data_IF_977540320682
#
_entry.id   IF_977540320682
#
_cell.length_a   1.000
_cell.length_b   1.000
_cell.length_c   1.000
_cell.angle_alpha   90.00
_cell.angle_beta   90.00
_cell.angle_gamma   90.00
#
_symmetry.space_group_name_H-M   'P 1'
#
loop_
_entity.id
_entity.type
_entity.pdbx_description
1 polymer ?
#
# COMPACT_ATOMS: atom_id res chain seq x y z
N UNK A 1 14.87 10.92 -1.95
CA UNK A 1 13.43 12.18 -2.44
C UNK A 1 14.11 13.45 -1.85
N UNK A 2 14.11 13.46 -0.69
CA UNK A 2 14.54 14.17 0.53
C UNK A 2 15.71 15.16 0.35
N UNK A 3 16.66 14.32 -0.29
CA UNK A 3 18.35 15.08 -0.23
C UNK A 3 18.07 16.15 -1.95
N UNK A 4 16.91 15.25 -2.81
CA UNK A 4 17.22 16.31 -4.18
C UNK A 4 16.30 17.67 -3.57
N UNK A 5 15.07 17.52 -2.91
CA UNK A 5 15.09 18.75 -2.63
C UNK A 5 15.39 19.81 -1.53
N UNK A 6 16.20 19.79 -0.84
CA UNK A 6 17.25 20.21 -0.28
C UNK A 6 18.67 20.49 -1.06
N UNK A 7 18.42 19.58 -2.06
CA UNK A 7 20.05 20.14 -3.16
C UNK A 7 19.36 21.64 -4.11
N UNK A 8 18.57 20.86 -4.52
CA UNK A 8 18.05 21.97 -5.88
C UNK A 8 16.82 22.99 -4.99
N UNK A 9 16.22 23.20 -4.09
CA UNK A 9 16.13 24.27 -3.25
C UNK A 9 16.38 24.70 -2.64
N UNK A 10 17.37 26.16 -2.79
CA UNK A 10 18.23 27.08 -2.05
C UNK A 10 17.35 27.48 0.21
N UNK A 11 18.20 27.12 0.33
CA UNK A 11 17.63 28.03 1.94
C UNK A 11 16.63 26.87 3.01
N UNK A 12 16.24 25.86 2.13
CA UNK A 12 15.29 24.73 2.23
C UNK A 12 16.20 23.52 3.49
N UNK A 13 15.83 24.42 4.17
CA UNK A 13 16.04 22.85 6.15
C UNK A 13 15.56 22.04 6.36
N UNK A 14 15.76 20.87 6.15
CA UNK A 14 15.26 19.44 6.63
C UNK A 14 15.90 18.74 7.21
N UNK A 15 15.49 18.82 8.84
CA UNK A 15 16.09 18.24 9.77
C UNK A 15 16.98 16.77 9.26
N UNK A 16 17.97 16.45 10.34
CA UNK A 16 17.76 14.74 10.01
C UNK A 16 17.26 13.91 10.62
N UNK A 17 16.07 14.49 11.78
CA UNK A 17 15.29 13.69 12.04
C UNK A 17 13.94 13.59 11.36
N UNK A 18 13.67 14.53 10.75
CA UNK A 18 12.65 14.65 9.57
C UNK A 18 13.23 14.01 8.75
N UNK A 19 14.16 14.19 8.12
CA UNK A 19 14.66 12.86 7.01
C UNK A 19 14.41 11.32 7.29
N UNK A 20 14.87 11.40 8.73
CA UNK A 20 14.76 9.61 9.10
C UNK A 20 13.42 9.34 9.04
N UNK A 21 12.61 10.08 9.77
CA UNK A 21 10.91 10.04 9.94
C UNK A 21 10.59 10.13 8.53
N UNK A 22 11.54 10.51 7.78
CA UNK A 22 10.61 9.83 6.19
C UNK A 22 11.31 8.74 5.50
N UNK A 23 11.94 8.60 5.91
CA UNK A 23 12.89 7.08 5.39
C UNK A 23 12.04 5.70 6.29
N UNK A 24 11.86 6.42 7.15
CA UNK A 24 10.98 4.91 8.39
C UNK A 24 9.74 4.64 8.08
N UNK A 25 8.75 5.83 7.81
CA UNK A 25 7.30 5.84 6.73
C UNK A 25 7.59 5.22 5.46
N UNK A 26 8.44 5.51 4.48
CA UNK A 26 8.53 4.90 3.27
C UNK A 26 9.15 3.50 3.09
N UNK A 27 9.50 2.74 4.41
CA UNK A 27 9.95 2.03 4.48
C UNK A 27 8.82 0.90 5.20
N UNK A 28 8.24 1.63 5.89
CA UNK A 28 7.21 1.16 6.84
C UNK A 28 5.57 1.17 6.05
N UNK A 29 5.17 1.68 5.00
CA UNK A 29 3.85 2.34 4.30
C UNK A 29 3.00 0.71 4.44
N UNK A 30 3.83 -0.01 3.81
CA UNK A 30 3.23 -1.62 3.06
C UNK A 30 3.42 -2.28 4.63
N UNK A 31 3.64 -2.30 5.62
CA UNK A 31 3.76 -3.21 6.62
C UNK A 31 2.20 -3.83 7.16
N UNK A 32 1.38 -2.89 6.47
CA UNK A 32 -0.14 -3.51 6.86
C UNK A 32 -1.22 -4.61 6.07
N UNK A 33 -0.07 -4.78 4.66
CA UNK A 33 -0.36 -6.00 3.67
C UNK A 33 -0.61 -7.06 4.22
N UNK A 34 -2.02 -7.66 3.67
CA UNK A 34 -2.21 -9.20 4.19
C UNK A 34 -1.81 -10.20 3.10
N UNK A 35 -2.28 -11.40 3.10
CA UNK A 35 -2.10 -12.27 2.05
C UNK A 35 -2.65 -11.45 1.03
N UNK A 36 -2.05 -12.03 -0.41
CA UNK A 36 -1.80 -11.56 -1.32
C UNK A 36 -2.45 -9.86 -1.69
N UNK A 37 -1.72 -8.95 -0.66
CA UNK A 37 -1.70 -7.50 -0.84
C UNK A 37 -3.53 -6.78 -0.84
N UNK A 38 -3.47 -6.30 -1.94
CA UNK A 38 -5.44 -5.57 -2.27
C UNK A 38 -6.02 -7.18 -2.08
N UNK A 39 -5.83 -8.46 -2.58
CA UNK A 39 -6.85 -9.30 -2.34
C UNK A 39 -7.21 -9.34 -0.51
N UNK A 40 -6.50 -9.53 0.18
CA UNK A 40 -6.95 -9.52 1.73
C UNK A 40 -7.84 -8.48 1.45
N UNK A 41 -7.38 -6.96 1.57
CA UNK A 41 -8.74 -6.02 1.91
C UNK A 41 -9.86 -5.62 1.11
N UNK A 42 -9.99 -7.01 -0.22
CA UNK A 42 -11.01 -7.30 -0.39
C UNK A 42 -11.90 -8.66 -0.52
N UNK A 43 -11.45 -9.62 0.34
CA UNK A 43 -11.92 -10.54 1.26
C UNK A 43 -12.36 -9.70 2.60
N UNK A 44 -11.63 -8.97 3.01
CA UNK A 44 -12.47 -8.29 4.77
C UNK A 44 -13.46 -7.58 4.54
N UNK A 45 -13.69 -6.75 2.99
CA UNK A 45 -15.04 -6.16 2.64
C UNK A 45 -15.64 -7.56 2.73
N UNK A 46 -16.18 -8.27 1.97
CA UNK A 46 -17.00 -9.49 2.18
C UNK A 46 -17.52 -9.45 3.35
N UNK A 47 -16.94 -9.46 4.55
CA UNK A 47 -17.78 -9.77 5.96
C UNK A 47 -18.14 -7.75 6.71
N UNK A 48 -18.23 -7.09 5.38
CA UNK A 48 -18.41 -5.58 6.06
C UNK A 48 -17.68 -4.99 6.99
N UNK A 49 -16.48 -5.41 6.93
CA UNK A 49 -15.15 -4.60 7.38
C UNK A 49 -14.72 -3.58 6.55
N UNK A 50 -14.73 -1.87 6.63
CA UNK A 50 -14.14 -0.98 6.01
C UNK A 50 -12.68 -1.01 6.63
N UNK A 51 -11.70 -2.15 6.53
CA UNK A 51 -10.36 -1.89 6.90
C UNK A 51 -9.75 -1.77 5.47
N UNK A 52 -8.42 -0.69 5.83
CA UNK A 52 -7.04 -0.42 4.78
C UNK A 52 -6.02 -1.16 5.32
N UNK A 53 -5.04 -0.75 4.07
CA UNK A 53 -3.51 -1.31 4.76
C UNK A 53 -2.84 -0.58 5.19
N UNK A 54 -3.37 0.63 4.89
CA UNK A 54 -2.20 1.80 5.37
C UNK A 54 -3.05 2.27 6.76
N UNK A 55 -3.85 1.42 7.39
CA UNK A 55 -4.31 1.83 8.86
C UNK A 55 -3.98 0.77 9.37
N UNK A 56 -3.39 -0.40 9.25
CA UNK A 56 -2.64 -1.55 8.94
C UNK A 56 -1.53 -1.71 9.72
N UNK A 57 -0.59 -0.33 9.01
CA UNK A 57 0.64 -0.49 8.14
C UNK A 57 0.85 0.77 9.68
N UNK A 58 0.43 1.81 10.01
CA UNK A 58 0.34 2.16 11.45
C UNK A 58 0.00 1.64 12.85
N UNK A 59 -0.40 0.71 12.77
CA UNK A 59 -0.90 -0.41 14.21
C UNK A 59 0.37 -1.39 14.15
N UNK A 60 0.60 -1.98 12.68
CA UNK A 60 1.90 -3.53 12.70
C UNK A 60 2.92 -2.14 13.40
N UNK A 61 3.20 -1.09 12.73
CA UNK A 61 4.36 -0.23 13.70
C UNK A 61 4.48 -0.04 14.69
N UNK A 62 3.33 0.34 15.91
CA UNK A 62 3.19 0.41 17.07
C UNK A 62 3.60 -1.09 17.65
N UNK A 63 3.30 -1.86 17.00
CA UNK A 63 3.60 -2.98 17.40
C UNK A 63 4.88 -3.47 17.11
N UNK A 64 5.51 -3.29 16.05
CA UNK A 64 6.97 -3.34 16.00
C UNK A 64 7.95 -3.32 16.79
N UNK A 65 7.44 -1.42 16.98
CA UNK A 65 8.10 -0.83 18.35
C UNK A 65 8.19 -0.96 19.76
N UNK A 66 6.68 -1.68 20.09
CA UNK A 66 6.60 -2.12 20.91
C UNK A 66 7.78 -3.74 21.43
N UNK A 67 7.23 -4.66 20.13
CA UNK A 67 7.79 -5.94 20.74
C UNK A 67 9.36 -6.11 20.37
N UNK A 68 10.01 -5.17 19.92
CA UNK A 68 11.39 -4.74 19.58
C UNK A 68 11.86 -4.32 20.36
N UNK A 69 11.00 -3.60 21.86
CA UNK A 69 12.16 -2.63 22.15
C UNK A 69 12.18 -1.61 21.31
N UNK A 70 11.86 -0.64 20.69
CA UNK A 70 12.77 0.25 19.93
C UNK A 70 12.21 1.85 20.34
N UNK A 71 11.56 2.14 21.22
CA UNK A 71 11.44 2.73 22.29
C UNK A 71 12.68 3.90 22.49
N UNK A 72 13.59 2.97 23.47
CA UNK A 72 14.49 4.24 23.51
C UNK A 72 15.56 4.36 22.36
N UNK A 73 15.04 3.96 21.49
CA UNK A 73 15.84 4.49 19.63
C UNK A 73 15.59 5.57 19.61
N UNK A 74 14.01 5.61 19.32
CA UNK A 74 13.18 6.52 18.85
C UNK A 74 13.42 8.00 19.28
N UNK A 75 13.94 8.14 21.42
CA UNK A 75 14.35 8.72 21.98
C UNK A 75 15.48 9.21 21.27
N UNK A 76 16.78 8.28 21.86
CA UNK A 76 17.94 8.47 21.38
C UNK A 76 18.07 9.31 19.56
N UNK A 77 17.51 8.86 18.66
CA UNK A 77 16.86 9.60 17.38
C UNK A 77 15.92 10.84 17.57
N UNK A 78 15.78 11.15 19.04
CA UNK A 78 14.24 12.31 18.60
C UNK A 78 13.72 11.84 17.64
N UNK A 79 12.69 10.92 17.42
CA UNK A 79 12.11 10.45 16.27
C UNK A 79 10.47 10.39 17.02
N UNK A 80 9.61 11.31 16.19
CA UNK A 80 8.00 11.32 16.83
C UNK A 80 7.43 9.71 15.87
N UNK A 81 7.18 9.44 16.51
CA UNK A 81 6.13 8.27 15.75
C UNK A 81 5.20 8.92 15.40
N UNK A 82 4.30 9.73 15.89
CA UNK A 82 2.98 10.01 15.21
C UNK A 82 3.10 10.63 14.06
N UNK A 83 4.57 11.58 13.65
CA UNK A 83 4.76 12.14 12.24
C UNK A 83 5.25 11.04 11.34
N UNK A 84 5.80 9.89 11.56
CA UNK A 84 5.92 9.11 10.93
C UNK A 84 4.78 8.16 9.80
N UNK A 85 3.20 7.96 11.14
CA UNK A 85 1.88 7.44 10.87
C UNK A 85 1.79 8.53 9.83
N UNK A 86 1.56 9.76 10.48
CA UNK A 86 1.13 10.62 9.41
C UNK A 86 1.28 11.12 8.48
N UNK A 87 2.84 10.38 8.17
CA UNK A 87 3.99 10.37 6.95
C UNK A 87 2.99 8.95 5.69
N UNK A 88 3.11 8.09 6.26
CA UNK A 88 2.46 6.68 6.01
C UNK A 88 1.13 7.27 5.62
N UNK A 89 0.18 8.09 5.90
CA UNK A 89 -1.35 7.99 5.87
C UNK A 89 -1.25 9.15 4.81
N UNK A 90 -0.11 10.10 4.78
CA UNK A 90 0.15 11.27 3.36
C UNK A 90 -0.83 12.49 4.05
N UNK A 91 -1.16 12.54 5.62
CA UNK A 91 -2.13 14.08 6.17
C UNK A 91 -1.47 13.58 8.22
N UNK A 92 -1.28 15.23 8.14
CA UNK A 92 -1.28 15.50 9.51
C UNK A 92 -1.50 16.17 10.01
N UNK A 93 -1.38 16.79 11.84
CA UNK A 93 -0.60 18.53 12.14
C UNK A 93 1.07 18.23 12.58
N UNK A 94 1.49 17.27 12.76
CA UNK A 94 2.71 17.24 13.96
C UNK A 94 4.06 18.39 12.70
N UNK A 95 3.26 18.32 11.87
CA UNK A 95 4.88 18.84 10.93
C UNK A 95 3.92 20.78 11.21
N UNK A 96 5.00 22.21 10.83
CA UNK A 96 4.72 23.17 10.92
C UNK A 96 3.77 23.54 9.43
N UNK A 97 3.16 24.61 9.02
CA UNK A 97 2.45 24.74 7.98
C UNK A 97 3.77 24.41 6.51
N UNK A 98 4.73 25.36 7.29
CA UNK A 98 5.76 25.27 6.25
C UNK A 98 6.73 24.01 5.89
N UNK A 99 6.71 23.11 6.20
CA UNK A 99 7.04 21.85 6.67
C UNK A 99 5.83 20.31 5.58
N UNK A 100 4.86 21.00 5.46
CA UNK A 100 3.75 19.75 5.36
C UNK A 100 3.73 19.55 3.84
N UNK A 101 4.91 19.94 3.10
CA UNK A 101 5.22 19.13 1.80
C UNK A 101 5.85 17.80 2.13
N UNK A 102 5.98 17.58 3.25
CA UNK A 102 6.97 16.27 3.43
C UNK A 102 6.04 15.43 3.62
N UNK A 103 4.75 15.36 3.77
CA UNK A 103 3.60 14.93 3.70
C UNK A 103 3.05 14.21 1.93
N UNK A 104 3.63 14.83 0.84
CA UNK A 104 3.77 14.49 -0.55
C UNK A 104 4.66 13.51 -0.55
N UNK A 105 5.67 13.19 -0.31
CA UNK A 105 6.42 12.44 -0.19
C UNK A 105 6.05 10.88 -0.38
N UNK A 106 5.69 10.59 0.59
CA UNK A 106 5.24 8.71 0.77
C UNK A 106 4.34 8.38 -0.07
N UNK A 107 3.10 9.73 0.54
CA UNK A 107 1.68 9.23 0.08
C UNK A 107 1.02 10.54 -0.27
N UNK A 108 0.83 10.76 -1.80
CA UNK A 108 0.58 12.14 -2.27
C UNK A 108 -1.03 12.34 -2.15
N UNK A 109 -2.13 12.64 -1.40
CA UNK A 109 -3.37 12.64 -1.59
C UNK A 109 -3.63 13.85 -2.60
N UNK A 110 -3.13 14.51 -2.65
CA UNK A 110 -2.99 16.28 -3.30
C UNK A 110 -3.43 15.35 -4.75
N UNK A 111 -2.74 14.47 -5.37
CA UNK A 111 -2.31 14.75 -6.75
C UNK A 111 -1.44 12.77 -7.42
N UNK A 112 -1.53 11.84 -6.23
CA UNK A 112 -0.71 10.40 -6.42
C UNK A 112 0.32 11.20 -6.99
N UNK A 113 1.05 11.73 -6.84
CA UNK A 113 2.68 11.83 -7.36
C UNK A 113 3.77 11.96 -6.26
N UNK A 114 3.95 10.48 -5.80
CA UNK A 114 5.05 10.12 -4.86
C UNK A 114 5.83 8.76 -5.03
N UNK A 115 6.72 8.41 -4.46
CA UNK A 115 7.68 7.73 -4.59
C UNK A 115 7.43 6.12 -4.30
N UNK A 116 6.63 5.92 -3.36
CA UNK A 116 5.38 4.59 -3.75
C UNK A 116 5.43 4.21 -5.00
N UNK A 117 4.78 5.12 -5.88
CA UNK A 117 4.62 4.24 -7.48
C UNK A 117 6.01 4.48 -7.92
N UNK A 118 6.41 5.24 -7.67
CA UNK A 118 8.11 5.55 -8.57
C UNK A 118 8.79 3.68 -8.58
N UNK A 119 8.66 3.35 -7.37
CA UNK A 119 9.08 2.38 -6.47
C UNK A 119 8.92 0.98 -7.60
N UNK A 120 7.10 1.00 -7.36
CA UNK A 120 6.71 -0.24 -8.09
C UNK A 120 6.16 -0.33 -9.25
N UNK A 121 6.49 0.77 -9.87
CA UNK A 121 6.28 0.98 -11.29
C UNK A 121 7.62 -0.24 -11.94
N UNK A 122 8.50 1.04 -11.67
CA UNK A 122 10.47 0.03 -12.00
C UNK A 122 10.19 -1.30 -11.52
N UNK A 123 9.90 -1.80 -9.89
CA UNK A 123 10.01 -3.17 -9.86
C UNK A 123 9.35 -4.29 -10.63
N UNK A 124 7.84 -3.59 -10.46
CA UNK A 124 6.58 -4.63 -11.84
C UNK A 124 6.64 -4.31 -13.05
N UNK A 125 7.66 -3.06 -13.56
CA UNK A 125 7.97 -3.49 -15.10
C UNK A 125 9.07 -4.60 -15.64
N UNK A 126 10.16 -4.57 -14.21
CA UNK A 126 11.10 -5.52 -14.39
C UNK A 126 10.57 -7.14 -14.51
N UNK A 127 9.47 -7.06 -13.22
CA UNK A 127 9.35 -8.75 -13.06
C UNK A 127 8.63 -8.91 -14.05
N UNK A 128 7.51 -8.28 -14.85
CA UNK A 128 6.44 -8.36 -15.82
C UNK A 128 7.05 -8.39 -17.20
N UNK A 129 8.24 -8.16 -17.10
CA UNK A 129 9.36 -7.75 -18.56
C UNK A 129 8.16 -6.53 -19.56
N UNK A 130 7.86 -5.60 -18.99
CA UNK A 130 7.36 -4.32 -19.31
C UNK A 130 8.32 -3.19 -19.50
N UNK A 131 8.14 -2.65 -20.34
CA UNK A 131 9.16 -1.92 -20.31
C UNK A 131 8.56 -0.51 -19.65
N UNK A 132 8.96 0.50 -18.65
CA UNK A 132 8.67 1.60 -18.27
C UNK A 132 9.69 2.82 -18.50
N UNK A 133 8.53 3.85 -19.12
CA UNK A 133 9.19 4.82 -19.96
C UNK A 133 9.38 6.22 -18.92
N UNK A 134 8.87 6.02 -17.63
CA UNK A 134 8.98 6.86 -16.68
C UNK A 134 10.29 6.86 -16.06
N UNK A 135 11.07 8.20 -16.34
CA UNK A 135 11.98 8.88 -15.03
C UNK A 135 12.28 9.07 -14.30
N UNK A 136 12.27 8.40 -12.98
CA UNK A 136 12.20 8.77 -11.26
C UNK A 136 13.78 9.57 -11.02
N UNK A 137 14.39 9.23 -11.96
CA UNK A 137 15.70 10.19 -11.76
C UNK A 137 15.81 11.45 -12.38
N UNK A 138 15.18 11.73 -13.05
CA UNK A 138 14.90 12.80 -13.89
C UNK A 138 14.19 13.22 -13.20
N UNK A 139 12.83 13.26 -12.56
CA UNK A 139 11.74 14.22 -11.05
C UNK A 139 12.85 14.31 -9.92
N UNK A 140 13.47 13.62 -9.80
CA UNK A 140 14.28 13.97 -8.51
C UNK A 140 15.54 14.97 -8.98
N UNK A 141 16.09 14.91 -10.04
CA UNK A 141 16.55 16.36 -11.00
C UNK A 141 16.31 17.31 -10.68
N UNK A 142 15.04 18.03 -10.54
CA UNK A 142 14.12 19.02 -11.60
C UNK A 142 12.95 19.03 -10.32
N UNK A 143 13.35 18.59 -8.97
CA UNK A 143 12.06 18.67 -8.08
C UNK A 143 12.65 19.65 -7.19
N UNK A 144 11.46 20.83 -6.26
CA UNK A 144 11.87 21.56 -5.83
C UNK A 144 10.63 21.93 -4.85
N UNK A 145 11.30 22.66 -3.92
CA UNK A 145 10.16 23.43 -2.81
C UNK A 145 9.79 24.57 -3.48
N UNK A 146 8.16 25.05 -3.63
CA UNK A 146 7.94 26.32 -4.02
C UNK A 146 6.82 26.89 -2.72
N UNK A 147 6.99 27.95 -3.12
CA UNK A 147 5.33 28.51 -2.15
C UNK A 147 4.28 28.18 -2.87
N UNK A 148 3.13 27.55 -1.83
CA UNK A 148 1.43 27.08 -2.23
C UNK A 148 1.16 28.52 -2.90
N UNK A 149 0.00 27.93 -4.02
CA UNK A 149 -0.73 28.76 -4.18
C UNK A 149 -2.10 29.20 -3.30
N UNK A 150 -3.22 29.85 -3.87
CA UNK A 150 -4.14 30.17 -3.37
C UNK A 150 -4.73 28.51 -3.03
N UNK A 151 -5.38 28.55 -1.58
CA UNK A 151 -6.34 27.13 -1.33
C UNK A 151 -5.32 25.86 -0.86
N UNK A 152 -3.70 26.33 -1.17
CA UNK A 152 -3.16 24.87 -0.78
C UNK A 152 -2.38 25.92 1.06
N UNK A 153 -2.47 24.26 1.75
CA UNK A 153 -2.08 24.59 2.99
C UNK A 153 -0.22 24.36 3.31
N UNK A 154 0.25 25.67 3.17
CA UNK A 154 1.81 25.84 2.67
C UNK A 154 2.22 25.85 1.44
N UNK A 155 3.77 25.28 1.65
CA UNK A 155 4.47 25.43 0.59
C UNK A 155 4.05 23.93 0.08
N UNK A 156 4.80 23.66 -1.36
CA UNK A 156 4.13 22.85 -2.10
C UNK A 156 5.61 21.76 -2.63
N UNK A 157 5.79 20.82 -2.74
CA UNK A 157 6.87 20.37 -4.25
C UNK A 157 6.16 20.41 -5.77
N UNK A 158 7.13 20.84 -6.41
CA UNK A 158 6.95 21.22 -7.55
C UNK A 158 8.04 20.39 -8.54
N UNK A 159 7.52 20.32 -9.97
CA UNK A 159 8.89 20.04 -10.69
C UNK A 159 8.97 20.82 -12.03
N UNK A 160 10.14 21.20 -12.67
CA UNK A 160 9.96 22.30 -14.15
C UNK A 160 9.11 21.92 -14.53
N UNK A 161 8.77 22.89 -14.60
CA UNK A 161 7.61 22.83 -16.21
C UNK A 161 8.02 21.81 -17.48
N UNK A 162 8.93 21.92 -17.92
CA UNK A 162 9.44 21.46 -18.93
C UNK A 162 9.39 19.20 -18.65
N UNK A 163 9.22 19.52 -17.82
CA UNK A 163 9.33 18.10 -17.20
C UNK A 163 7.66 17.44 -17.00
N UNK A 164 6.39 17.96 -17.36
CA UNK A 164 5.33 18.03 -17.58
C UNK A 164 4.76 16.22 -18.45
N UNK A 165 5.73 16.43 -20.07
CA UNK A 165 5.51 15.00 -20.23
C UNK A 165 6.27 14.04 -19.56
N UNK A 166 7.21 13.98 -18.69
CA UNK A 166 7.48 13.14 -18.06
C UNK A 166 6.35 12.52 -16.85
N UNK A 167 5.65 13.53 -16.20
CA UNK A 167 4.64 13.63 -15.42
C UNK A 167 3.38 12.71 -16.01
N UNK A 168 3.04 13.25 -17.14
CA UNK A 168 1.84 11.97 -18.07
C UNK A 168 2.67 11.12 -18.23
N UNK A 169 4.07 11.01 -18.65
CA UNK A 169 4.09 9.68 -18.98
C UNK A 169 4.24 8.78 -17.49
N UNK A 170 4.23 9.14 -16.45
CA UNK A 170 3.86 8.48 -14.90
C UNK A 170 2.58 7.88 -15.35
N UNK A 171 1.34 8.77 -14.85
CA UNK A 171 0.15 8.35 -15.37
C UNK A 171 0.38 6.99 -16.50
N UNK A 172 0.56 7.47 -17.82
CA UNK A 172 0.25 6.50 -18.84
C UNK A 172 1.29 4.84 -18.31
N UNK A 173 2.27 5.14 -17.24
CA UNK A 173 2.81 3.83 -16.99
C UNK A 173 1.76 3.10 -16.28
N UNK A 174 0.79 3.91 -15.25
CA UNK A 174 0.26 3.45 -14.28
C UNK A 174 -0.95 3.02 -15.05
N UNK A 175 -1.80 3.14 -16.11
CA UNK A 175 -2.26 3.26 -16.67
C UNK A 175 -1.94 1.47 -17.16
N UNK A 176 -0.99 1.93 -17.94
CA UNK A 176 -0.50 0.40 -18.87
C UNK A 176 -0.55 -0.79 -17.83
N UNK A 177 0.31 -0.69 -16.91
CA UNK A 177 0.60 -1.85 -15.49
C UNK A 177 -1.41 -2.22 -15.16
N UNK A 178 -1.74 -0.97 -14.85
CA UNK A 178 -3.11 -1.20 -14.03
C UNK A 178 -4.16 -3.05 -15.51
N UNK A 179 -3.69 -2.17 -16.59
CA UNK A 179 -4.52 -2.69 -17.82
C UNK A 179 -4.34 -4.01 -18.27
N UNK A 180 -2.73 -4.32 -18.43
CA UNK A 180 -2.31 -5.43 -18.87
C UNK A 180 -1.60 -6.44 -17.83
N UNK A 181 -1.03 -5.69 -16.34
CA UNK A 181 -1.17 -6.92 -15.22
C UNK A 181 -2.34 -6.21 -13.84
N UNK A 182 -2.40 -5.55 -13.72
CA UNK A 182 -3.27 -5.87 -12.47
C UNK A 182 -4.74 -5.85 -12.35
N UNK A 183 -5.11 -5.59 -13.56
CA UNK A 183 -6.52 -5.67 -13.73
C UNK A 183 -6.91 -6.89 -15.31
N UNK A 184 -5.62 -7.56 -15.45
CA UNK A 184 -5.59 -8.66 -16.52
C UNK A 184 -6.98 -10.15 -15.78
N UNK A 185 -7.39 -10.43 -16.54
CA UNK A 185 -8.82 -11.44 -16.29
C UNK A 185 -8.35 -12.41 -15.63
N UNK A 186 -6.98 -13.11 -15.98
CA UNK A 186 -6.61 -14.58 -15.46
C UNK A 186 -6.60 -13.96 -14.06
N UNK A 187 -5.86 -12.73 -13.54
CA UNK A 187 -5.32 -12.68 -12.29
C UNK A 187 -6.89 -12.02 -11.68
N UNK A 188 -7.81 -11.45 -12.26
CA UNK A 188 -8.74 -11.61 -11.30
C UNK A 188 -9.67 -12.68 -11.07
N UNK A 189 -9.48 -13.54 -12.01
CA UNK A 189 -10.55 -14.88 -11.93
C UNK A 189 -9.27 -15.70 -10.79
N UNK A 190 -7.73 -15.34 -10.52
CA UNK A 190 -7.45 -15.99 -9.97
C UNK A 190 -7.74 -15.73 -8.45
N UNK A 191 -7.96 -13.94 -7.93
CA UNK A 191 -8.32 -13.39 -6.68
C UNK A 191 -9.58 -13.70 -6.35
N UNK A 192 -10.23 -13.73 -7.20
CA UNK A 192 -11.70 -14.37 -6.66
C UNK A 192 -11.78 -15.72 -6.12
N UNK A 193 -10.83 -16.99 -6.90
CA UNK A 193 -10.93 -18.02 -6.72
C UNK A 193 -10.39 -17.94 -4.74
N UNK A 194 -9.18 -17.17 -4.98
CA UNK A 194 -8.94 -17.16 -3.86
C UNK A 194 -9.43 -16.61 -2.71
N UNK A 195 -10.31 -14.95 -2.78
CA UNK A 195 -11.31 -14.88 -1.81
C UNK A 195 -12.67 -15.89 -1.48
N UNK A 196 -13.21 -16.30 -2.58
CA UNK A 196 -14.20 -17.67 -2.17
C UNK A 196 -13.03 -18.69 -1.45
N UNK A 197 -11.99 -18.95 -1.44
CA UNK A 197 -11.45 -20.37 -0.93
C UNK A 197 -11.54 -19.56 0.97
N UNK A 198 -11.33 -18.24 1.05
CA UNK A 198 -10.76 -17.67 2.33
C UNK A 198 -12.11 -17.54 3.10
N UNK A 199 -13.22 -16.92 2.30
CA UNK A 199 -14.70 -17.22 2.81
C UNK A 199 -14.93 -18.84 3.04
N UNK A 200 -14.74 -19.25 2.54
CA UNK A 200 -15.21 -20.64 2.97
C UNK A 200 -14.59 -21.54 4.04
N UNK A 201 -12.98 -21.25 4.15
CA UNK A 201 -12.39 -21.31 5.70
C UNK A 201 -12.83 -20.34 6.90
N UNK A 202 -13.31 -19.47 6.73
CA UNK A 202 -13.11 -18.32 7.79
C UNK A 202 -13.95 -18.75 8.77
N UNK A 203 -15.35 -19.43 8.78
CA UNK A 203 -16.07 -20.12 9.79
C UNK A 203 -14.92 -21.00 10.75
N UNK A 204 -14.28 -21.98 10.06
CA UNK A 204 -13.67 -22.60 10.67
C UNK A 204 -12.18 -22.48 10.84
N UNK A 205 -11.26 -21.78 10.20
CA UNK A 205 -9.71 -21.72 10.27
C UNK A 205 -9.84 -20.23 11.35
N UNK A 206 -9.11 -20.53 12.42
CA UNK A 206 -9.33 -19.27 13.80
C UNK A 206 -7.33 -18.94 14.01
N UNK A 207 -6.71 -17.91 14.25
CA UNK A 207 -6.05 -17.72 14.87
C UNK A 207 -6.10 -17.67 16.17
N UNK A 208 -5.11 -17.76 17.31
CA UNK A 208 -5.46 -17.59 18.55
C UNK A 208 -4.31 -16.82 18.86
N UNK A 209 -4.95 -15.92 20.24
CA UNK A 209 -3.62 -14.53 20.74
C UNK A 209 -4.21 -14.24 21.87
N UNK A 210 -3.61 -14.77 22.64
CA UNK A 210 -3.65 -14.34 24.21
C UNK A 210 -5.03 -15.13 24.31
N UNK A 211 -5.70 -16.28 24.07
CA UNK A 211 -6.34 -17.25 24.51
C UNK A 211 -7.78 -16.87 24.16
N UNK A 212 -7.88 -15.90 22.88
CA UNK A 212 -8.87 -15.17 22.23
C UNK A 212 -8.85 -15.84 20.76
N UNK A 213 -9.53 -16.24 20.05
CA UNK A 213 -9.82 -16.65 18.96
C UNK A 213 -10.33 -16.04 17.84
N UNK A 214 -9.71 -15.55 16.95
CA UNK A 214 -10.11 -14.57 15.62
C UNK A 214 -10.26 -15.23 14.49
N UNK A 215 -11.53 -15.09 13.60
CA UNK A 215 -11.71 -16.03 12.08
C UNK A 215 -10.47 -15.29 11.09
N UNK A 216 -10.50 -15.52 10.04
CA UNK A 216 -9.47 -14.73 9.47
C UNK A 216 -10.07 -13.28 8.77
N UNK A 217 -11.45 -13.55 8.75
CA UNK A 217 -12.02 -11.97 8.75
C UNK A 217 -11.83 -10.94 9.48
N UNK A 218 -11.66 -11.74 11.19
CA UNK A 218 -11.06 -10.71 12.41
C UNK A 218 -9.84 -10.37 12.44
N UNK A 219 -8.86 -10.72 11.80
CA UNK A 219 -7.34 -10.75 11.58
C UNK A 219 -6.88 -9.75 12.04
N UNK A 220 -7.50 -8.64 11.49
CA UNK A 220 -6.83 -7.69 10.91
C UNK A 220 -7.49 -6.39 12.41
N UNK A 221 -8.49 -7.19 12.92
CA UNK A 221 -8.56 -6.53 14.19
C UNK A 221 -7.70 -6.16 15.52
N UNK A 222 -6.49 -7.41 15.00
CA UNK A 222 -5.12 -7.89 15.88
C UNK A 222 -4.14 -8.21 15.25
N UNK A 223 -3.34 -6.92 15.67
CA UNK A 223 -2.01 -6.95 15.27
C UNK A 223 -1.19 -8.45 14.99
N UNK A 224 -0.72 -8.59 16.63
CA UNK A 224 -0.62 -10.19 16.93
C UNK A 224 -1.15 -11.43 15.85
N UNK A 225 -2.27 -11.13 15.90
CA UNK A 225 -3.28 -12.26 14.66
C UNK A 225 -2.90 -11.79 13.08
N UNK A 226 -3.01 -10.65 12.74
CA UNK A 226 -2.68 -9.94 11.47
C UNK A 226 -0.79 -10.52 10.87
N UNK A 227 -0.06 -10.65 11.76
CA UNK A 227 1.31 -11.30 11.85
C UNK A 227 1.74 -12.56 11.34
N UNK A 228 0.74 -13.07 12.45
CA UNK A 228 0.66 -14.69 11.87
C UNK A 228 0.25 -15.47 10.47
N UNK A 229 -0.66 -14.38 10.01
CA UNK A 229 -1.17 -14.64 8.67
C UNK A 229 -0.62 -14.08 7.18
N UNK A 230 0.23 -14.63 6.27
CA UNK A 230 0.71 -14.00 5.43
C UNK A 230 0.42 -15.11 4.19
N UNK A 231 0.76 -15.43 3.05
CA UNK A 231 0.26 -16.14 1.71
C UNK A 231 0.42 -17.37 2.35
N UNK A 232 1.46 -17.39 3.25
CA UNK A 232 1.64 -19.30 3.76
C UNK A 232 0.01 -19.67 4.22
N UNK A 233 -0.81 -19.29 4.65
CA UNK A 233 -2.25 -19.57 4.77
C UNK A 233 -3.18 -20.12 3.71
N UNK A 234 -2.31 -20.25 2.24
CA UNK A 234 -2.98 -21.07 1.02
C UNK A 234 -2.60 -22.52 1.89
N UNK A 235 -1.56 -22.65 2.12
CA UNK A 235 -0.94 -24.00 2.30
C UNK A 235 -1.27 -24.87 3.62
N UNK A 236 -1.68 -23.68 4.49
CA UNK A 236 -2.09 -24.64 6.18
C UNK A 236 -3.52 -25.22 5.59
N UNK A 237 -4.20 -24.25 4.37
CA UNK A 237 -6.01 -24.47 4.29
C UNK A 237 -5.56 -25.49 3.77
N UNK A 238 -4.79 -25.65 2.75
CA UNK A 238 -5.02 -26.73 1.34
C UNK A 238 -4.26 -28.19 2.21
N UNK A 239 -3.91 -28.26 2.97
CA UNK A 239 -2.99 -29.64 3.64
C UNK A 239 -3.30 -29.84 5.18
N UNK A 240 -4.51 -28.82 5.38
CA UNK A 240 -5.62 -29.06 6.77
C UNK A 240 -6.05 -30.52 6.90
N UNK A 241 -6.13 -31.21 8.16
CA UNK A 241 -6.70 -32.30 8.15
C UNK A 241 -8.34 -32.12 8.95
N UNK A 242 -8.48 -31.50 8.75
CA UNK A 242 -10.31 -30.54 8.85
C UNK A 242 -11.03 -30.67 7.98
N UNK A 243 -11.65 -31.45 7.94
CA UNK A 243 -12.85 -31.94 7.10
C UNK A 243 -13.93 -30.94 6.79
N UNK A 244 -13.83 -30.00 7.92
CA UNK A 244 -14.60 -28.99 7.40
C UNK A 244 -14.28 -27.58 6.58
N UNK A 245 -12.65 -28.03 6.39
CA UNK A 245 -11.97 -27.35 5.43
C UNK A 245 -12.13 -27.49 3.90
N UNK A 246 -12.89 -28.79 3.68
CA UNK A 246 -13.14 -29.34 2.43
C UNK A 246 -13.71 -28.22 1.83
N UNK A 247 -14.52 -27.76 1.53
CA UNK A 247 -14.82 -26.24 0.72
C UNK A 247 -14.16 -25.81 0.25
N UNK A 248 -12.87 -24.81 0.92
CA UNK A 248 -12.39 -24.18 0.95
C UNK A 248 -10.85 -24.78 0.15
N UNK A 249 -10.67 -26.37 0.23
CA UNK A 249 -9.54 -27.05 -0.29
C UNK A 249 -10.18 -26.97 -1.74
N UNK A 250 -11.45 -27.60 -1.95
CA UNK A 250 -12.12 -27.48 -3.52
C UNK A 250 -11.71 -26.70 -3.83
N UNK A 251 -12.04 -25.46 -3.29
CA UNK A 251 -11.42 -24.20 -4.82
C UNK A 251 -10.12 -23.88 -4.40
N UNK A 252 -8.90 -24.28 -3.67
CA UNK A 252 -7.92 -24.06 -3.88
C UNK A 252 -7.05 -25.23 -5.07
N UNK A 253 -7.63 -26.42 -4.65
CA UNK A 253 -8.27 -27.32 -5.79
C UNK A 253 -7.80 -27.04 -7.64
N UNK A 254 -8.89 -26.40 -7.78
CA UNK A 254 -9.39 -25.72 -8.60
C UNK A 254 -8.17 -24.35 -9.09
N UNK A 255 -7.82 -23.81 -8.22
CA UNK A 255 -6.61 -22.86 -8.67
C UNK A 255 -5.89 -23.57 -9.21
N UNK A 256 -4.95 -24.50 -8.06
CA UNK A 256 -3.70 -25.45 -8.38
C UNK A 256 -3.97 -26.32 -9.52
N UNK A 257 -4.69 -26.23 -10.33
CA UNK A 257 -5.58 -27.35 -11.35
C UNK A 257 -5.71 -26.46 -12.90
N UNK A 258 -5.77 -24.95 -12.52
CA UNK A 258 -5.76 -23.76 -13.23
C UNK A 258 -7.20 -24.05 -13.83
N UNK A 259 -8.26 -24.55 -13.14
CA UNK A 259 -9.78 -24.64 -13.38
C UNK A 259 -10.49 -22.64 -12.76
N UNK A 260 -10.10 -22.24 -13.38
CA UNK A 260 -10.45 -21.10 -12.57
C UNK A 260 -12.25 -20.81 -12.99
N UNK A 261 -12.30 -19.13 -12.99
CA UNK A 261 -13.84 -19.07 -13.55
C UNK A 261 -13.43 -18.57 -14.50
N UNK A 262 -14.51 -18.40 -15.57
CA UNK A 262 -14.98 -17.89 -16.95
C UNK A 262 -15.13 -16.79 -17.26
N UNK A 263 -14.38 -15.91 -17.81
CA UNK A 263 -14.62 -14.52 -18.27
C UNK A 263 -15.30 -14.58 -19.47
N UNK A 264 -16.80 -14.34 -18.75
CA UNK A 264 -18.05 -14.18 -20.03
C UNK A 264 -18.05 -12.89 -20.68
N UNK A 265 -17.48 -12.06 -20.61
CA UNK A 265 -17.46 -10.16 -21.63
C UNK A 265 -16.87 -9.61 -20.88
N UNK A 266 -17.01 -8.40 -21.05
CA UNK A 266 -16.29 -7.00 -20.69
C UNK A 266 -17.09 -5.92 -21.36
N UNK A 267 -17.79 -5.11 -20.60
CA UNK A 267 -18.45 -3.96 -21.43
C UNK A 267 -17.93 -2.53 -21.09
N UNK A 268 -17.75 -2.08 -21.70
CA UNK A 268 -16.85 -0.52 -21.37
C UNK A 268 -18.32 0.41 -21.25
N UNK A 269 -18.62 1.28 -20.01
CA UNK A 269 -19.32 2.07 -20.11
C UNK A 269 -19.25 3.75 -21.10
N UNK A 270 -19.91 3.81 -22.13
CA UNK A 270 -19.34 5.31 -22.44
C UNK A 270 -19.51 6.52 -21.88
N UNK A 271 -20.48 6.57 -20.29
CA UNK A 271 -20.02 7.53 -19.45
C UNK A 271 -20.00 6.99 -18.32
N UNK A 272 -18.71 7.59 -17.39
CA UNK A 272 -19.18 7.02 -16.14
C UNK A 272 -19.69 8.60 -15.65
N UNK A 273 -21.08 8.28 -15.56
CA UNK A 273 -21.90 9.04 -14.19
C UNK A 273 -21.96 8.97 -13.29
N UNK A 274 -20.98 9.15 -12.10
CA UNK A 274 -21.59 9.09 -10.47
C UNK A 274 -21.31 7.85 -9.92
N UNK A 275 -20.17 7.29 -10.22
CA UNK A 275 -19.96 6.46 -9.00
C UNK A 275 -18.42 6.21 -8.46
N UNK A 276 -17.67 7.35 -8.66
CA UNK A 276 -16.59 7.40 -7.65
C UNK A 276 -16.98 8.02 -6.39
N UNK A 277 -17.44 7.62 -5.93
CA UNK A 277 -17.70 7.81 -4.26
C UNK A 277 -17.27 7.02 -3.17
#
# INVERSE_FOLDING_TARGET
MVDALVHNTPDLVITPEEKLSVEIAGLCHDLGHGPWSHTWERFVKQFGHEWKHEQGSEEMLDYLIEDNNLAPKFEEYNLNLELIKELIRGEGTSLPTDKRYLYQIIANKSNDIDVDKWDYFLRDGHQLNLKITFDYRRMLAFCVVMPGGPGLDGPQIAFRNKEAPNIFDMFRVRADLHWRAYQHAAVKNTELLLVDALVAANEFFHVEVDGKKYRLSECHENVKAMVQITDHILNVIQYSQDSNLEPAQALIKRLMKRKLYTLLGEYKFDKVRGLIE
#
